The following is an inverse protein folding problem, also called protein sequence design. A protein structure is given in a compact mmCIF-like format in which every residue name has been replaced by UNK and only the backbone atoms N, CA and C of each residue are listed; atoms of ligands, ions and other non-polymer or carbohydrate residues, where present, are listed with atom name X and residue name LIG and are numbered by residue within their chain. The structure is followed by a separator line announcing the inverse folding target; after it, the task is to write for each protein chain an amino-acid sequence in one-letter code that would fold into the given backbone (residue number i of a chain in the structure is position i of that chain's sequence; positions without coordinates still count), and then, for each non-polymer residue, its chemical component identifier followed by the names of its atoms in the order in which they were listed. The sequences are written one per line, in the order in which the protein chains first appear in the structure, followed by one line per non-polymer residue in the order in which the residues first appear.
data_IF_323339789992
#
_entry.id   IF_323339789992
#
_cell.length_a   1.000
_cell.length_b   1.000
_cell.length_c   1.000
_cell.angle_alpha   90.00
_cell.angle_beta   90.00
_cell.angle_gamma   90.00
#
_symmetry.space_group_name_H-M   'P 1'
#
loop_
_entity.id
_entity.type
_entity.pdbx_description
1 polymer ?
#
# COMPACT_ATOMS: atom_id res chain seq x y z
N UNK A 1 29.47 -33.68 -18.97
CA UNK A 1 28.64 -33.26 -19.03
C UNK A 1 28.59 -32.94 -18.29
N UNK A 2 28.64 -31.97 -18.11
CA UNK A 2 28.18 -31.24 -17.25
C UNK A 2 27.80 -31.03 -17.13
N UNK A 3 26.95 -30.72 -16.93
CA UNK A 3 26.20 -30.78 -17.26
C UNK A 3 25.85 -29.48 -16.58
N UNK A 4 25.71 -29.06 -15.97
CA UNK A 4 25.67 -28.53 -15.22
C UNK A 4 24.77 -27.55 -14.94
N UNK A 5 24.18 -27.39 -14.69
CA UNK A 5 23.51 -26.77 -14.81
C UNK A 5 23.77 -25.70 -14.26
N UNK A 6 23.34 -24.62 -15.13
CA UNK A 6 23.31 -23.73 -14.27
C UNK A 6 22.38 -23.51 -13.87
N UNK A 7 23.19 -22.90 -12.84
CA UNK A 7 23.03 -21.86 -12.39
C UNK A 7 22.59 -20.63 -12.15
N UNK A 8 22.71 -21.12 -12.83
CA UNK A 8 22.95 -19.65 -13.08
C UNK A 8 22.27 -19.12 -11.76
N UNK A 9 21.09 -19.15 -11.70
CA UNK A 9 20.41 -18.50 -10.73
C UNK A 9 20.31 -19.16 -9.57
N UNK A 10 21.01 -18.36 -8.90
CA UNK A 10 21.27 -19.13 -7.22
C UNK A 10 19.81 -19.15 -6.73
N UNK A 11 19.27 -20.48 -6.29
CA UNK A 11 18.08 -20.26 -5.66
C UNK A 11 17.47 -19.64 -4.57
N UNK A 12 17.23 -18.44 -4.80
CA UNK A 12 16.96 -17.40 -3.58
C UNK A 12 15.14 -17.79 -2.62
N UNK A 13 16.56 -18.33 -1.29
CA UNK A 13 15.29 -19.06 -0.50
C UNK A 13 14.40 -17.40 0.46
N UNK A 14 12.83 -17.70 -0.15
CA UNK A 14 12.08 -16.83 0.53
C UNK A 14 11.91 -16.52 1.54
N UNK A 15 12.49 -15.44 2.14
CA UNK A 15 11.80 -15.70 4.04
C UNK A 15 10.40 -14.52 3.74
N UNK A 16 9.31 -14.57 4.48
CA UNK A 16 8.27 -13.58 4.42
C UNK A 16 9.18 -12.49 4.96
N UNK A 17 8.49 -11.19 4.23
CA UNK A 17 9.20 -10.17 4.62
C UNK A 17 7.82 -9.27 4.53
N UNK A 18 7.74 -8.36 5.43
CA UNK A 18 6.53 -7.25 5.13
C UNK A 18 7.12 -6.06 4.89
N UNK A 19 6.78 -5.63 3.45
CA UNK A 19 6.94 -4.31 2.31
C UNK A 19 5.66 -3.34 3.41
N UNK A 20 6.83 -2.61 4.01
CA UNK A 20 6.34 -1.56 4.87
C UNK A 20 7.08 0.23 3.76
N UNK A 21 6.49 1.23 4.10
CA UNK A 21 6.62 2.33 3.86
C UNK A 21 6.07 3.01 5.14
N UNK A 22 6.95 4.19 5.08
CA UNK A 22 6.22 5.69 5.77
C UNK A 22 5.81 6.42 4.82
N UNK A 23 4.67 7.09 5.28
CA UNK A 23 3.85 8.16 4.48
C UNK A 23 4.10 9.53 5.40
N UNK A 24 4.64 10.63 5.10
CA UNK A 24 4.65 12.02 5.74
C UNK A 24 3.36 12.88 5.08
N UNK A 25 2.56 13.06 5.46
CA UNK A 25 1.65 13.91 4.60
C UNK A 25 0.87 14.71 4.93
N UNK A 26 -0.53 14.94 4.30
CA UNK A 26 -1.74 15.82 4.98
C UNK A 26 -2.61 14.93 4.65
N UNK A 27 -3.71 14.70 5.33
CA UNK A 27 -5.16 14.17 5.11
C UNK A 27 -5.74 15.21 3.88
N UNK A 28 -6.48 14.49 3.03
CA UNK A 28 -6.92 15.42 2.31
C UNK A 28 -8.21 15.09 2.58
N UNK A 29 -8.78 14.17 2.33
CA UNK A 29 -9.73 12.61 2.76
C UNK A 29 -10.35 11.68 3.17
N UNK A 30 -11.64 11.04 3.74
CA UNK A 30 -11.60 10.04 4.70
C UNK A 30 -12.72 9.65 3.79
N UNK A 31 -12.74 8.24 3.67
CA UNK A 31 -13.63 7.38 3.21
C UNK A 31 -14.11 6.48 4.15
N UNK A 32 -15.68 5.85 3.58
CA UNK A 32 -15.77 4.91 4.96
C UNK A 32 -16.80 3.79 3.96
N UNK A 33 -16.21 2.28 4.06
CA UNK A 33 -16.84 1.71 3.16
C UNK A 33 -17.06 0.21 4.21
N UNK A 34 -18.18 -0.38 3.85
CA UNK A 34 -17.92 -1.94 4.99
C UNK A 34 -17.44 -3.02 4.49
N UNK A 35 -16.38 -3.80 4.94
CA UNK A 35 -15.83 -4.73 4.91
C UNK A 35 -16.15 -5.57 5.49
N UNK A 36 -15.79 -7.03 5.02
CA UNK A 36 -16.66 -8.00 5.85
C UNK A 36 -16.12 -8.00 7.37
N UNK A 37 -15.30 -7.73 7.95
CA UNK A 37 -14.95 -7.74 9.31
C UNK A 37 -15.31 -6.17 9.87
N UNK A 38 -16.18 -5.45 9.47
CA UNK A 38 -16.53 -4.15 9.81
C UNK A 38 -16.40 -2.65 8.83
N UNK A 39 -16.42 -1.86 9.28
CA UNK A 39 -15.91 -0.63 8.62
C UNK A 39 -14.44 -0.43 8.36
N UNK A 40 -14.52 0.02 7.26
CA UNK A 40 -12.89 0.06 6.88
C UNK A 40 -12.70 1.77 6.67
N UNK A 41 -11.64 2.40 6.93
CA UNK A 41 -11.51 3.78 6.74
C UNK A 41 -10.51 3.54 5.64
N UNK A 42 -10.50 4.62 5.07
CA UNK A 42 -9.73 4.82 3.61
C UNK A 42 -9.46 6.14 4.16
N UNK A 43 -8.30 6.20 4.10
CA UNK A 43 -7.42 7.94 4.48
C UNK A 43 -6.58 8.61 3.29
N UNK A 44 -7.21 9.13 2.90
CA UNK A 44 -6.04 9.86 1.38
C UNK A 44 -5.51 10.96 1.95
N UNK A 45 -3.71 10.13 2.14
CA UNK A 45 -2.83 10.90 2.85
C UNK A 45 -1.56 11.64 1.22
N UNK A 46 -1.98 13.02 0.89
CA UNK A 46 -1.05 14.08 -0.06
C UNK A 46 0.45 14.02 0.79
N UNK A 47 1.27 13.63 -0.02
CA UNK A 47 2.81 13.73 0.15
C UNK A 47 3.17 15.25 -0.79
N UNK A 48 4.27 16.26 0.22
CA UNK A 48 4.14 16.99 -0.43
C UNK A 48 5.22 16.65 -1.91
N UNK A 49 5.26 17.50 -2.77
CA UNK A 49 5.72 17.17 -3.94
C UNK A 49 7.54 17.85 -3.85
N UNK A 50 8.05 16.93 -4.78
CA UNK A 50 9.20 17.12 -4.14
C UNK A 50 10.20 18.17 -4.95
N UNK A 51 9.48 19.18 -5.64
CA UNK A 51 9.90 19.79 -6.62
C UNK A 51 8.42 21.11 -7.22
N UNK A 52 8.91 21.99 -7.89
CA UNK A 52 7.99 22.98 -8.10
C UNK A 52 7.04 22.54 -9.55
N UNK A 53 7.71 21.65 -9.76
CA UNK A 53 7.25 20.86 -10.91
C UNK A 53 6.37 20.04 -11.06
N UNK A 54 6.62 19.15 -10.17
CA UNK A 54 5.96 17.94 -10.10
C UNK A 54 5.00 18.09 -9.14
N UNK A 55 3.64 16.84 -9.39
CA UNK A 55 2.57 16.28 -8.94
C UNK A 55 2.88 16.28 -7.21
N UNK A 56 2.19 16.55 -6.68
CA UNK A 56 2.38 15.41 -4.93
C UNK A 56 1.33 14.60 -5.13
N UNK A 57 2.31 13.13 -4.53
CA UNK A 57 1.83 11.86 -4.40
C UNK A 57 0.84 12.00 -3.57
N UNK A 58 -0.47 11.14 -4.38
CA UNK A 58 -1.65 10.69 -3.00
C UNK A 58 -1.73 9.31 -2.89
N UNK A 59 -1.56 8.52 -1.36
CA UNK A 59 -2.52 7.46 -1.04
C UNK A 59 -3.41 7.19 -0.25
N UNK A 60 -4.12 6.24 -0.98
CA UNK A 60 -5.31 5.79 0.40
C UNK A 60 -4.76 5.01 1.10
N UNK A 61 -4.81 5.09 2.45
CA UNK A 61 -3.98 4.02 3.33
C UNK A 61 -5.82 3.69 4.31
N UNK A 62 -5.99 2.36 4.30
CA UNK A 62 -6.96 1.70 4.88
C UNK A 62 -6.91 1.23 5.80
N UNK A 63 -7.38 1.29 6.79
CA UNK A 63 -7.70 0.63 8.58
C UNK A 63 -8.47 0.55 8.16
N UNK A 64 -8.51 -0.34 10.10
CA UNK A 64 -10.10 -0.70 10.51
C UNK A 64 -10.88 1.03 12.04
N UNK A 65 -9.68 1.65 12.31
CA UNK A 65 -9.66 2.41 12.58
C UNK A 65 -9.82 4.03 12.18
N UNK A 66 -10.63 4.93 12.67
CA UNK A 66 -10.33 6.55 11.92
C UNK A 66 -9.05 6.78 12.22
N UNK A 67 -7.70 7.32 11.53
CA UNK A 67 -6.41 8.10 12.06
C UNK A 67 -6.34 9.54 12.20
N UNK A 68 -7.29 10.13 11.59
CA UNK A 68 -7.40 11.76 11.82
C UNK A 68 -8.30 12.02 10.88
N UNK A 69 -8.22 13.59 10.73
CA UNK A 69 -8.77 14.25 10.33
C UNK A 69 -8.58 15.25 8.69
N UNK A 70 -9.73 15.41 7.59
CA UNK A 70 -9.08 16.27 6.88
C UNK A 70 -8.76 17.95 7.09
N UNK A 71 -7.21 17.65 6.71
CA UNK A 71 -6.51 18.92 6.86
C UNK A 71 -5.21 18.55 8.03
N UNK A 72 -5.57 17.44 8.77
CA UNK A 72 -4.23 16.97 9.56
C UNK A 72 -2.90 16.61 8.77
N UNK A 73 -1.78 17.01 9.54
CA UNK A 73 -0.94 16.41 9.19
C UNK A 73 -0.98 15.11 10.12
N UNK A 74 0.55 14.18 9.24
CA UNK A 74 -0.09 12.88 9.69
C UNK A 74 1.53 12.64 9.04
N UNK A 75 1.60 11.27 10.05
CA UNK A 75 3.03 10.57 9.75
C UNK A 75 3.00 8.58 10.20
N UNK A 76 2.61 8.10 9.51
CA UNK A 76 1.91 7.04 9.58
C UNK A 76 3.22 5.69 8.63
N UNK A 77 2.82 4.23 9.65
CA UNK A 77 3.81 3.46 8.57
C UNK A 77 2.82 2.52 7.95
N UNK A 78 2.65 2.06 7.01
CA UNK A 78 2.01 1.31 6.11
C UNK A 78 2.75 0.00 5.78
N UNK A 79 1.66 -0.87 5.47
CA UNK A 79 2.23 -2.56 4.83
C UNK A 79 1.75 -1.94 3.70
N UNK A 80 2.59 -2.77 2.49
CA UNK A 80 2.20 -2.33 1.48
C UNK A 80 1.74 -4.29 0.84
N UNK A 81 0.58 -4.45 0.48
CA UNK A 81 -0.03 -5.60 0.05
C UNK A 81 -0.69 -5.42 -1.44
N UNK A 82 -0.29 -6.76 -1.97
CA UNK A 82 -0.75 -7.13 -3.31
C UNK A 82 -2.26 -7.59 -3.32
N UNK A 83 -3.25 -7.27 -4.27
CA UNK A 83 -4.75 -7.88 -4.08
C UNK A 83 -4.91 -8.00 -6.03
N UNK A 84 -4.96 -9.39 -6.04
CA UNK A 84 -5.58 -9.56 -7.32
C UNK A 84 -7.46 -9.39 -7.50
N UNK A 85 -7.99 -9.28 -8.87
CA UNK A 85 -9.41 -9.68 -9.06
C UNK A 85 -9.17 -9.65 -10.40
N UNK A 86 -10.39 -10.08 -10.81
CA UNK A 86 -10.77 -10.55 -12.37
C UNK A 86 -11.86 -9.76 -12.70
N UNK A 87 -11.82 -8.95 -13.45
CA UNK A 87 -13.13 -8.20 -14.10
C UNK A 87 -13.91 -8.58 -15.08
N UNK A 88 -15.26 -8.17 -15.27
CA UNK A 88 -16.12 -9.07 -16.32
C UNK A 88 -15.36 -10.01 -17.65
N UNK A 89 -14.66 -8.87 -17.68
CA UNK A 89 -13.99 -9.58 -19.32
C UNK A 89 -13.29 -10.40 -18.69
N UNK A 90 -12.60 -10.98 -18.08
CA UNK A 90 -11.75 -12.34 -17.52
C UNK A 90 -10.23 -11.66 -17.31
N UNK A 91 -9.78 -10.28 -17.26
CA UNK A 91 -8.68 -10.12 -17.63
C UNK A 91 -8.46 -9.97 -15.72
N UNK A 92 -7.41 -10.62 -15.17
CA UNK A 92 -6.80 -10.82 -14.13
C UNK A 92 -6.18 -9.20 -13.49
N UNK A 93 -6.30 -8.77 -12.63
CA UNK A 93 -5.84 -6.96 -11.86
C UNK A 93 -5.41 -7.75 -11.04
N UNK A 94 -3.58 -6.42 -10.77
CA UNK A 94 -3.25 -6.70 -9.80
C UNK A 94 -3.40 -5.29 -9.18
N UNK A 95 -3.44 -5.18 -7.80
CA UNK A 95 -3.42 -3.89 -7.36
C UNK A 95 -2.64 -3.64 -5.69
N UNK A 96 -2.05 -2.75 -5.89
CA UNK A 96 -1.09 -2.50 -4.33
C UNK A 96 -2.54 -1.90 -3.66
N UNK A 97 -2.32 -2.32 -2.66
CA UNK A 97 -3.30 -2.14 -1.14
C UNK A 97 -2.43 -1.42 -0.08
N UNK A 98 -3.26 -0.19 0.69
CA UNK A 98 -1.76 0.40 1.34
C UNK A 98 -3.02 -0.12 3.12
N UNK A 99 -2.23 -0.40 3.94
CA UNK A 99 -2.95 -0.87 5.21
C UNK A 99 -2.16 -0.37 6.66
N UNK A 100 -3.14 0.05 7.61
CA UNK A 100 -1.57 0.88 8.60
C UNK A 100 -1.48 -0.35 9.04
N UNK A 101 -0.50 0.46 9.91
CA UNK A 101 0.59 -0.81 10.70
C UNK A 101 0.30 0.00 11.73
N UNK A 102 -0.62 -0.76 12.81
CA UNK A 102 -0.73 -0.25 13.87
C UNK A 102 0.14 -1.07 14.85
N UNK A 103 0.97 -1.48 14.50
CA UNK A 103 2.03 -1.96 15.58
C UNK A 103 3.48 -0.83 15.15
N UNK A 104 3.47 -0.20 14.55
CA UNK A 104 4.17 0.83 14.14
C UNK A 104 4.32 1.74 15.20
#
# INVERSE_FOLDING_TARGET
MSNEPKPATPVVKLTPNELKMRLQGKIAGIDQFDGQNGTIHETLIVLPSVDEYSSPSRFAVKSERKIGKPGESIDVTVFVKSRYWKSQSGKVNHTPDLWLDDAA
#
